data_IF_697246694762
#
_entry.id   IF_697246694762
#
_cell.length_a   1.000
_cell.length_b   1.000
_cell.length_c   1.000
_cell.angle_alpha   90.00
_cell.angle_beta   90.00
_cell.angle_gamma   90.00
#
_symmetry.space_group_name_H-M   'P 1'
#
loop_
_entity.id
_entity.type
_entity.pdbx_description
1 polymer ?
#
# COMPACT_ATOMS: atom_id res chain seq x y z
N UNK A 1 -2.41 -19.54 15.30
CA UNK A 1 -3.86 -20.55 15.52
C UNK A 1 -4.81 -19.88 14.55
N UNK A 2 -5.03 -20.14 13.50
CA UNK A 2 -5.66 -20.13 12.52
C UNK A 2 -5.70 -21.59 11.81
N UNK A 3 -6.97 -22.41 11.27
CA UNK A 3 -7.45 -23.55 10.48
C UNK A 3 -7.60 -23.03 8.99
N UNK A 4 -7.40 -21.54 8.85
CA UNK A 4 -7.84 -21.11 7.54
C UNK A 4 -6.88 -20.18 7.49
N UNK A 5 -6.83 -19.64 5.58
CA UNK A 5 -5.78 -18.82 5.30
C UNK A 5 -6.26 -17.27 5.93
N UNK A 6 -5.12 -16.46 6.45
CA UNK A 6 -5.04 -15.05 6.74
C UNK A 6 -4.46 -14.59 6.00
N UNK A 7 -5.44 -13.58 5.56
CA UNK A 7 -4.71 -12.42 4.63
C UNK A 7 -4.01 -10.97 5.74
N UNK A 8 -3.57 -10.03 5.21
CA UNK A 8 -3.55 -9.00 5.60
C UNK A 8 -3.44 -7.83 4.59
N UNK A 9 -3.20 -6.31 4.83
CA UNK A 9 -2.83 -5.68 3.65
C UNK A 9 -1.39 -4.92 4.37
N UNK A 10 -0.24 -5.36 3.67
CA UNK A 10 1.02 -5.29 4.81
C UNK A 10 1.35 -3.43 4.36
N UNK A 11 0.47 -2.75 3.61
CA UNK A 11 0.95 -1.15 3.87
C UNK A 11 0.12 -0.44 4.99
N UNK A 12 -0.53 -1.43 5.79
CA UNK A 12 -1.04 -1.32 7.23
C UNK A 12 -0.22 -0.79 8.06
N UNK A 13 0.91 -1.94 8.15
CA UNK A 13 1.64 -2.25 9.51
C UNK A 13 3.16 -1.44 8.26
N UNK A 14 3.46 -1.26 7.57
CA UNK A 14 4.20 -0.20 6.78
C UNK A 14 4.10 0.71 7.19
N UNK A 15 2.93 1.63 7.54
CA UNK A 15 2.56 2.85 7.74
C UNK A 15 2.98 2.87 9.04
N UNK A 16 2.62 2.12 9.79
CA UNK A 16 3.08 2.31 11.60
C UNK A 16 4.41 2.35 11.82
N UNK A 17 5.31 1.70 10.86
CA UNK A 17 6.64 1.40 11.05
C UNK A 17 7.17 3.24 10.49
N UNK A 18 6.50 3.68 10.09
CA UNK A 18 6.47 5.03 9.67
C UNK A 18 5.82 6.39 10.19
N UNK A 19 5.06 6.04 11.62
CA UNK A 19 4.63 6.89 12.54
C UNK A 19 3.04 7.53 12.08
N UNK A 20 2.80 6.51 10.86
CA UNK A 20 1.31 6.99 10.34
C UNK A 20 1.51 8.63 9.29
N UNK A 21 2.81 8.14 8.85
CA UNK A 21 3.51 9.72 7.84
C UNK A 21 3.33 8.83 6.28
N UNK A 22 2.62 8.85 5.54
CA UNK A 22 1.82 8.33 4.35
C UNK A 22 4.02 8.49 3.27
N UNK A 23 3.88 9.96 3.35
CA UNK A 23 4.97 9.91 2.73
C UNK A 23 6.37 9.41 2.53
N UNK A 24 6.26 9.21 4.13
CA UNK A 24 7.80 8.84 4.45
C UNK A 24 7.99 7.08 4.20
N UNK A 25 6.80 6.59 3.77
CA UNK A 25 6.80 4.97 3.02
C UNK A 25 8.23 5.24 2.01
N UNK A 26 8.67 4.15 2.21
CA UNK A 26 9.33 3.70 0.84
C UNK A 26 9.14 2.38 0.23
N UNK A 27 9.83 1.94 -0.64
CA UNK A 27 10.15 -0.25 -0.82
C UNK A 27 10.46 -0.65 0.35
N UNK A 28 11.79 -0.21 0.57
CA UNK A 28 12.38 -1.03 1.46
C UNK A 28 11.63 -0.88 2.71
N UNK A 29 10.53 -0.11 3.08
CA UNK A 29 9.88 -0.65 4.69
C UNK A 29 9.09 -1.57 4.12
N UNK A 30 8.14 -1.28 2.93
CA UNK A 30 7.42 -2.22 2.23
C UNK A 30 8.12 -3.63 2.14
N UNK A 31 9.08 -3.99 1.92
CA UNK A 31 9.79 -5.49 1.50
C UNK A 31 9.50 -5.71 2.66
N UNK A 32 10.73 -5.18 3.31
CA UNK A 32 10.52 -5.90 5.20
C UNK A 32 9.61 -6.33 5.69
N UNK A 33 8.09 -5.55 5.61
CA UNK A 33 7.17 -5.64 5.91
C UNK A 33 6.90 -6.88 4.81
N UNK A 34 6.95 -7.41 4.01
CA UNK A 34 6.28 -8.66 3.52
C UNK A 34 7.49 -9.64 3.68
N UNK A 35 8.46 -9.30 3.88
CA UNK A 35 9.36 -10.57 3.98
C UNK A 35 8.82 -10.77 5.85
N UNK A 36 8.81 -10.02 6.79
CA UNK A 36 7.96 -10.51 8.12
C UNK A 36 6.65 -11.10 7.92
N UNK A 37 5.80 -10.75 7.39
CA UNK A 37 4.38 -11.24 7.71
C UNK A 37 4.60 -12.39 6.46
N UNK A 38 5.35 -12.67 4.95
CA UNK A 38 5.52 -13.79 4.81
C UNK A 38 6.33 -15.13 5.46
N UNK A 39 7.29 -14.68 6.41
CA UNK A 39 7.48 -15.33 7.53
C UNK A 39 6.87 -16.00 8.70
N UNK A 40 6.14 -14.89 8.98
CA UNK A 40 4.26 -15.04 9.67
C UNK A 40 4.00 -16.25 9.27
N UNK A 41 4.09 -16.84 8.24
CA UNK A 41 2.73 -17.20 7.33
C UNK A 41 1.47 -16.59 6.99
N UNK A 42 2.03 -15.23 6.63
CA UNK A 42 0.43 -14.65 5.96
C UNK A 42 0.17 -15.34 4.29
N UNK A 43 -0.86 -16.06 4.34
CA UNK A 43 -1.12 -16.43 2.82
C UNK A 43 -2.06 -15.96 2.25
N UNK A 44 -2.02 -14.70 2.21
CA UNK A 44 -1.90 -13.74 0.99
C UNK A 44 -2.12 -12.15 1.26
N UNK A 45 -1.86 -11.24 0.25
CA UNK A 45 -1.85 -9.77 0.10
C UNK A 45 -2.87 -8.94 -0.55
N UNK A 46 -3.45 -8.21 0.23
CA UNK A 46 -4.25 -6.87 -0.48
C UNK A 46 -2.81 -6.05 -0.78
N UNK A 47 -2.38 -6.23 -2.10
CA UNK A 47 -1.94 -4.90 -2.65
C UNK A 47 -2.06 -3.91 -3.16
N UNK A 48 -2.43 -3.02 -3.20
CA UNK A 48 -2.79 -1.16 -3.91
C UNK A 48 -2.16 -0.80 -4.99
N UNK A 49 -1.22 -2.01 -6.12
CA UNK A 49 -0.46 -1.79 -7.03
C UNK A 49 -1.43 -1.42 -8.29
N UNK A 50 -2.83 -1.35 -7.91
CA UNK A 50 -3.66 -0.87 -9.18
C UNK A 50 -3.52 1.10 -9.20
N UNK A 51 -3.42 1.68 -7.86
CA UNK A 51 -3.61 2.78 -7.83
C UNK A 51 -2.45 3.70 -8.44
N UNK A 52 -1.95 4.38 -9.98
CA UNK A 52 -1.39 4.83 -10.32
C UNK A 52 -1.61 6.16 -10.44
N UNK A 53 -0.82 7.04 -10.32
CA UNK A 53 -0.67 8.52 -10.42
C UNK A 53 -1.65 8.94 -11.12
N UNK A 54 -1.18 8.41 -12.36
CA UNK A 54 -2.58 8.87 -13.80
C UNK A 54 -3.73 8.93 -13.08
N UNK A 55 -4.15 7.86 -12.13
CA UNK A 55 -5.52 8.00 -11.79
C UNK A 55 -6.45 8.21 -10.98
N UNK A 56 -5.59 8.70 -10.06
CA UNK A 56 -5.73 9.68 -8.78
C UNK A 56 -6.53 10.75 -9.45
N UNK A 57 -6.35 11.99 -10.19
CA UNK A 57 -7.03 12.64 -10.37
C UNK A 57 -8.43 12.32 -11.46
N UNK A 58 -8.48 10.92 -11.54
CA UNK A 58 -10.19 10.61 -12.50
C UNK A 58 -11.01 10.87 -10.87
N UNK A 59 -10.63 10.77 -9.92
CA UNK A 59 -11.50 10.24 -8.45
C UNK A 59 -11.78 11.63 -7.87
N UNK A 60 -11.63 12.73 -8.51
CA UNK A 60 -11.56 14.15 -8.00
C UNK A 60 -13.08 14.40 -8.12
N UNK A 61 -13.75 13.83 -9.29
CA UNK A 61 -15.18 14.49 -8.92
C UNK A 61 -16.24 13.22 -8.97
N UNK A 62 -15.85 12.26 -7.54
CA UNK A 62 -16.49 11.47 -6.99
C UNK A 62 -16.99 12.10 -6.03
N UNK A 63 -18.23 11.48 -5.51
CA UNK A 63 -19.49 12.07 -4.33
C UNK A 63 -18.34 11.73 -3.46
N UNK A 64 -17.90 10.62 -3.01
CA UNK A 64 -17.16 10.19 -2.20
C UNK A 64 -15.34 9.86 -1.88
N UNK A 65 -15.25 10.03 -3.12
CA UNK A 65 -13.79 10.08 -3.55
C UNK A 65 -13.44 8.45 -3.27
N UNK A 66 -11.66 8.71 -3.07
CA UNK A 66 -11.54 7.33 -2.38
C UNK A 66 -11.65 6.99 -1.12
N UNK A 67 -12.60 5.65 -0.96
CA UNK A 67 -12.86 5.02 0.07
C UNK A 67 -11.72 3.89 0.53
N UNK A 68 -11.39 3.48 -0.10
CA UNK A 68 -10.27 2.53 -0.07
C UNK A 68 -9.10 2.81 0.69
N UNK A 69 -9.31 2.79 1.93
CA UNK A 69 -7.77 2.80 3.23
C UNK A 69 -6.25 2.66 2.51
N UNK A 70 -5.73 1.74 2.10
CA UNK A 70 -4.88 1.44 1.66
C UNK A 70 -4.80 1.98 0.07
N UNK A 71 -5.62 2.30 -0.49
CA UNK A 71 -5.27 2.86 -1.83
C UNK A 71 -5.43 4.78 -1.45
N UNK A 72 -6.08 5.06 -0.25
CA UNK A 72 -5.89 6.79 -0.27
C UNK A 72 -4.25 7.15 0.26
N UNK A 73 -3.98 5.79 1.18
CA UNK A 73 -2.24 6.00 1.33
C UNK A 73 -1.23 5.95 -0.02
N UNK A 74 -1.54 5.21 -0.63
CA UNK A 74 -1.17 5.07 -2.09
C UNK A 74 -1.07 6.77 -2.84
N UNK A 75 -2.72 7.04 -2.89
CA UNK A 75 -2.48 8.23 -3.82
C UNK A 75 -2.19 9.48 -2.90
N UNK A 76 -2.21 9.72 -1.54
CA UNK A 76 -1.16 10.51 -0.83
C UNK A 76 -0.07 10.20 -1.02
N UNK A 77 1.11 9.41 -0.47
CA UNK A 77 2.28 9.56 -1.52
C UNK A 77 2.59 9.71 -2.63
N UNK A 78 1.75 8.97 -3.64
CA UNK A 78 2.13 9.49 -5.20
C UNK A 78 1.81 10.74 -5.09
N UNK A 79 1.00 11.69 -4.83
CA UNK A 79 0.56 13.21 -5.20
C UNK A 79 1.58 13.71 -3.70
N UNK A 80 2.13 13.48 -2.72
CA UNK A 80 3.50 14.02 -2.31
C UNK A 80 4.82 14.07 -2.75
N UNK A 81 5.20 12.83 -3.29
CA UNK A 81 6.36 12.81 -4.11
C UNK A 81 6.42 13.21 -5.76
N UNK A 82 4.95 13.62 -6.44
CA UNK A 82 5.27 13.32 -7.70
C UNK A 82 5.44 12.00 -8.68
N UNK A 83 5.43 11.26 -8.08
CA UNK A 83 5.95 10.22 -8.62
C UNK A 83 5.10 8.52 -8.90
N UNK A 84 5.22 7.54 -9.67
CA UNK A 84 4.32 6.27 -9.79
C UNK A 84 4.54 5.91 -8.76
N UNK A 85 3.50 4.95 -8.42
CA UNK A 85 3.08 3.88 -7.36
C UNK A 85 4.22 2.90 -6.96
N UNK A 86 5.20 3.16 -6.32
CA UNK A 86 6.32 2.16 -5.82
C UNK A 86 5.81 0.46 -6.00
N UNK A 87 4.62 0.23 -5.18
CA UNK A 87 4.07 -1.02 -5.22
C UNK A 87 3.93 -1.54 -7.01
N UNK A 88 3.50 -0.56 -7.96
CA UNK A 88 3.42 -0.35 -8.89
C UNK A 88 4.90 -0.95 -10.00
N UNK A 89 5.68 -0.18 -9.57
CA UNK A 89 7.09 0.30 -10.17
C UNK A 89 7.86 -1.10 -9.87
N UNK A 90 7.72 -1.54 -8.18
CA UNK A 90 8.42 -2.82 -8.16
C UNK A 90 7.35 -4.23 -7.75
N UNK A 91 6.72 -4.24 -8.43
CA UNK A 91 5.53 -5.57 -8.89
C UNK A 91 6.38 -6.61 -9.17
N UNK A 92 7.72 -6.49 -10.07
CA UNK A 92 8.12 -7.98 -10.45
C UNK A 92 9.35 -8.45 -9.15
N UNK A 93 9.83 -7.36 -8.20
CA UNK A 93 10.44 -7.54 -7.36
C UNK A 93 10.05 -8.87 -6.20
#
# INVERSE_FOLDING_TARGET
>A
NSPVPVGTVPIYQALEKVNGVAEDLTWEIFKDTLIEQAEQGVDYFTIHAGVLLRYVPMTAKRVTGIVSRGGSIMAKWCLAHHKENFLYTHFED
#
